data_IF_049341019914
#
_entry.id   IF_049341019914
#
_cell.length_a   1.000
_cell.length_b   1.000
_cell.length_c   1.000
_cell.angle_alpha   90.00
_cell.angle_beta   90.00
_cell.angle_gamma   90.00
#
_symmetry.space_group_name_H-M   'P 1'
#
loop_
_entity.id
_entity.type
_entity.pdbx_description
1 polymer ?
#
# COMPACT_ATOMS: atom_id res chain seq x y z
N UNK A 1 19.54 3.56 9.30
CA UNK A 1 18.84 1.85 8.39
C UNK A 1 18.27 2.38 6.91
N UNK A 2 19.05 2.71 5.86
CA UNK A 2 18.30 2.39 4.32
C UNK A 2 17.75 1.77 4.34
N UNK A 3 16.33 2.19 4.01
CA UNK A 3 15.06 1.50 3.70
C UNK A 3 14.63 2.42 2.23
N UNK A 4 14.33 1.75 1.17
CA UNK A 4 13.57 2.34 0.18
C UNK A 4 12.62 3.04 0.16
N UNK A 5 11.49 3.71 -0.05
CA UNK A 5 10.40 4.56 -0.17
C UNK A 5 9.32 3.42 0.39
N UNK A 6 9.54 2.44 -0.73
CA UNK A 6 8.63 1.28 -1.09
C UNK A 6 8.51 0.61 0.33
N UNK A 7 9.97 -0.05 1.01
CA UNK A 7 9.83 -0.27 2.25
C UNK A 7 9.49 0.58 3.35
N UNK A 8 9.91 1.55 3.54
CA UNK A 8 9.18 2.24 4.36
C UNK A 8 7.84 2.45 4.35
N UNK A 9 6.76 2.40 3.69
CA UNK A 9 5.60 2.04 3.39
C UNK A 9 5.06 0.96 3.60
N UNK A 10 5.74 -0.44 3.45
CA UNK A 10 5.37 -1.34 3.85
C UNK A 10 5.16 -1.41 5.98
N UNK A 11 6.57 -1.30 5.95
CA UNK A 11 6.95 -1.21 7.43
C UNK A 11 5.88 -0.42 8.07
N UNK A 12 5.70 1.36 7.39
CA UNK A 12 4.78 1.67 8.44
C UNK A 12 3.61 1.17 8.27
N UNK A 13 2.70 0.71 7.51
CA UNK A 13 1.59 -0.08 7.52
C UNK A 13 1.67 -1.26 8.24
N UNK A 14 2.77 -1.74 8.27
CA UNK A 14 2.71 -3.52 9.52
C UNK A 14 2.48 -3.05 11.29
N UNK A 15 3.36 -1.74 11.37
CA UNK A 15 3.82 -0.79 12.65
C UNK A 15 2.31 -0.76 12.86
N UNK A 16 1.12 0.09 12.14
CA UNK A 16 -0.08 0.60 12.53
C UNK A 16 -1.57 -0.42 12.52
N UNK A 17 -1.12 -1.66 11.68
CA UNK A 17 -2.38 -2.38 11.94
C UNK A 17 -2.09 -3.68 13.17
N UNK A 18 -1.12 -3.52 13.73
CA UNK A 18 -1.08 -4.10 15.14
C UNK A 18 -1.55 -5.27 15.20
N UNK A 19 -2.08 -6.47 14.34
CA UNK A 19 -2.07 -7.27 14.43
C UNK A 19 -1.66 -8.26 13.38
N UNK A 20 -1.53 -9.36 13.47
CA UNK A 20 -0.76 -10.47 12.02
C UNK A 20 -1.81 -9.96 10.98
N UNK A 21 -1.73 -9.61 9.91
CA UNK A 21 -2.41 -9.05 8.64
C UNK A 21 -2.22 -10.09 7.95
N UNK A 22 -3.07 -10.61 6.84
CA UNK A 22 -2.90 -11.20 5.55
C UNK A 22 -2.30 -10.49 5.29
N UNK A 23 -1.19 -11.07 4.10
CA UNK A 23 -0.09 -10.56 3.28
C UNK A 23 -0.97 -9.94 1.85
N UNK A 24 -2.24 -10.29 1.44
CA UNK A 24 -3.10 -10.02 0.46
C UNK A 24 -3.50 -8.68 0.80
N UNK A 25 -3.76 -8.35 2.36
CA UNK A 25 -4.47 -7.12 2.80
C UNK A 25 -3.64 -5.65 2.76
N UNK A 26 -1.93 -6.63 3.14
CA UNK A 26 -0.83 -5.60 3.15
C UNK A 26 -0.72 -4.92 1.64
N UNK A 27 -0.71 -5.69 0.85
CA UNK A 27 -0.46 -5.56 -0.81
C UNK A 27 -1.56 -4.26 -1.05
N UNK A 28 -2.87 -4.40 -1.16
CA UNK A 28 -3.97 -3.40 -1.01
C UNK A 28 -3.76 -2.66 -0.27
N UNK A 29 -3.15 -2.58 0.85
CA UNK A 29 -3.48 -1.36 1.65
C UNK A 29 -1.65 0.01 1.13
N UNK A 30 -0.94 -1.15 0.55
CA UNK A 30 0.17 -0.73 -0.20
C UNK A 30 -0.40 0.56 -1.19
N UNK A 31 -1.12 -0.49 -2.34
CA UNK A 31 -1.66 0.17 -3.44
C UNK A 31 -2.46 1.70 -2.78
N UNK A 32 -3.91 1.20 -2.31
CA UNK A 32 -4.45 2.22 -1.94
C UNK A 32 -3.54 3.75 -0.96
N UNK A 33 -2.61 3.28 -0.41
CA UNK A 33 -1.65 4.33 0.06
C UNK A 33 -1.26 5.21 -1.01
N UNK A 34 -0.58 4.58 -1.85
CA UNK A 34 0.17 5.08 -3.20
C UNK A 34 -0.81 5.87 -4.16
N UNK A 35 -1.89 5.20 -4.40
CA UNK A 35 -2.76 5.66 -5.58
C UNK A 35 -3.47 6.91 -5.16
N UNK A 36 -3.80 6.61 -3.86
CA UNK A 36 -4.71 7.74 -2.76
C UNK A 36 -3.78 9.10 -2.69
N UNK A 37 -2.87 8.79 -2.27
CA UNK A 37 -1.83 10.03 -2.39
C UNK A 37 -1.37 10.54 -3.42
N UNK A 38 -1.57 9.76 -4.42
CA UNK A 38 -0.88 10.30 -5.73
C UNK A 38 -2.37 11.46 -6.75
N UNK A 39 -3.40 10.75 -6.34
CA UNK A 39 -4.21 11.30 -6.53
C UNK A 39 -4.94 12.78 -5.95
N UNK A 40 -4.18 12.99 -5.00
CA UNK A 40 -4.64 14.40 -4.20
C UNK A 40 -2.89 15.13 -4.06
N UNK A 41 -1.89 14.44 -4.07
CA UNK A 41 -0.74 15.27 -4.64
C UNK A 41 0.41 15.01 -5.28
N UNK A 42 0.11 14.42 -6.23
CA UNK A 42 0.55 14.24 -7.81
C UNK A 42 2.00 13.26 -7.21
N UNK A 43 2.01 12.43 -6.05
CA UNK A 43 3.30 12.08 -6.27
C UNK A 43 2.67 10.55 -4.90
N UNK A 44 3.28 9.28 -5.01
CA UNK A 44 2.98 8.37 -4.37
C UNK A 44 3.94 8.29 -3.18
N UNK A 45 3.48 7.76 -2.22
CA UNK A 45 3.96 7.43 -0.66
C UNK A 45 5.60 6.89 -1.06
N UNK A 46 5.58 5.94 -2.08
CA UNK A 46 6.64 5.39 -2.05
C UNK A 46 7.65 6.09 -3.26
N UNK A 47 7.28 5.94 -4.02
CA UNK A 47 8.03 6.55 -5.71
C UNK A 47 7.46 6.22 -6.49
N UNK A 48 8.32 6.69 -8.34
CA UNK A 48 7.33 6.35 -8.86
C UNK A 48 8.11 5.19 -9.36
N UNK A 49 9.61 5.23 -9.30
CA UNK A 49 9.34 4.02 -9.78
C UNK A 49 9.47 2.45 -8.87
N UNK A 50 8.03 2.72 -7.90
CA UNK A 50 7.12 0.99 -7.58
C UNK A 50 6.18 0.94 -8.72
N UNK A 51 6.41 -0.13 -9.13
CA UNK A 51 5.57 0.26 -10.05
C UNK A 51 4.42 -0.66 -9.45
N UNK A 52 3.11 -0.84 -10.08
CA UNK A 52 2.27 -1.56 -9.57
C UNK A 52 1.37 -2.43 -10.94
N UNK A 53 1.03 -3.78 -10.97
CA UNK A 53 1.08 -4.41 -11.75
C UNK A 53 -0.38 -4.85 -12.01
N UNK A 54 -1.07 -5.08 -13.02
CA UNK A 54 -2.38 -5.66 -12.74
C UNK A 54 -2.74 -6.94 -12.95
N UNK A 55 -3.10 -7.50 -11.19
CA UNK A 55 -2.91 -9.06 -11.27
C UNK A 55 -4.32 -9.54 -10.69
N UNK A 56 -4.52 -10.82 -10.90
CA UNK A 56 -6.10 -11.57 -10.55
C UNK A 56 -6.90 -10.91 -9.34
N UNK A 57 -5.67 -11.03 -8.50
CA UNK A 57 -6.34 -10.73 -6.97
C UNK A 57 -6.51 -8.87 -6.55
N UNK A 58 -5.79 -8.26 -7.97
CA UNK A 58 -5.72 -6.66 -7.35
C UNK A 58 -4.66 -6.24 -7.86
N UNK A 59 -4.39 -5.16 -7.91
CA UNK A 59 -2.97 -4.78 -8.26
C UNK A 59 -2.11 -4.81 -6.82
N UNK A 60 -1.01 -5.04 -7.49
CA UNK A 60 0.26 -5.87 -6.65
C UNK A 60 1.09 -4.68 -7.09
N UNK A 61 2.49 -4.13 -5.90
CA UNK A 61 3.68 -3.48 -6.42
C UNK A 61 4.78 -4.87 -7.24
N UNK A 62 5.52 -4.45 -7.92
CA UNK A 62 6.29 -5.34 -8.46
C UNK A 62 7.26 -5.76 -7.77
N UNK A 63 7.75 -4.91 -6.77
CA UNK A 63 8.48 -5.42 -5.65
C UNK A 63 8.32 -5.99 -3.99
N UNK A 64 6.64 -6.09 -4.61
CA UNK A 64 6.40 -6.18 -2.78
C UNK A 64 6.94 -7.38 -2.11
N UNK A 65 6.97 -8.95 -2.66
CA UNK A 65 7.97 -9.75 -2.20
C UNK A 65 9.37 -9.75 -2.08
N UNK A 66 9.93 -8.90 -2.75
CA UNK A 66 11.41 -8.42 -2.26
C UNK A 66 11.42 -7.88 -1.51
N UNK A 67 10.48 -6.42 -0.88
CA UNK A 67 10.72 -5.56 -0.14
C UNK A 67 10.07 -5.84 1.13
N UNK A 68 9.09 -7.32 1.00
CA UNK A 68 9.01 -7.70 2.69
C UNK A 68 10.40 -9.05 2.86
N UNK A 69 10.78 -9.11 1.95
CA UNK A 69 11.81 -9.98 1.94
C UNK A 69 13.13 -9.36 2.87
N UNK A 70 13.52 -7.92 2.28
CA UNK A 70 14.64 -6.98 2.66
C UNK A 70 13.80 -7.02 4.16
N UNK A 71 12.84 -6.43 4.47
CA UNK A 71 12.31 -6.06 6.11
C UNK A 71 12.48 -7.53 6.53
N UNK A 72 12.53 -8.49 6.51
CA UNK A 72 12.39 -10.12 7.21
C UNK A 72 13.98 -9.71 7.58
N UNK A 73 15.01 -9.51 6.79
CA UNK A 73 16.34 -10.26 6.72
C UNK A 73 17.10 -9.00 7.81
N UNK A 74 16.78 -7.70 7.63
CA UNK A 74 16.92 -6.28 8.33
C UNK A 74 16.42 -6.96 9.97
N UNK A 75 15.56 -7.74 9.66
CA UNK A 75 14.98 -8.25 11.49
C UNK A 75 13.95 -6.97 12.49
N UNK A 76 13.40 -6.56 10.74
CA UNK A 76 12.46 -4.88 11.39
C UNK A 76 11.00 -6.12 11.88
N UNK A 77 10.84 -6.92 10.91
CA UNK A 77 9.10 -7.47 10.75
C UNK A 77 9.58 -9.29 10.67
N UNK A 78 8.69 -9.88 11.24
CA UNK A 78 8.36 -11.61 11.20
C UNK A 78 7.62 -11.68 10.63
N UNK A 79 7.60 -12.84 10.31
CA UNK A 79 6.89 -13.33 9.27
C UNK A 79 5.93 -14.86 10.33
N UNK A 80 5.16 -14.73 10.51
CA UNK A 80 4.14 -15.97 11.08
C UNK A 80 3.24 -16.95 10.38
N UNK A 81 3.53 -17.99 10.05
CA UNK A 81 3.08 -18.61 9.09
C UNK A 81 2.98 -18.46 7.56
N UNK A 82 2.19 -18.86 7.24
CA UNK A 82 2.45 -18.37 5.30
C UNK A 82 2.08 -16.98 5.04
N UNK A 83 1.23 -16.27 5.84
CA UNK A 83 0.73 -14.99 5.35
C UNK A 83 0.69 -13.97 6.25
N UNK A 84 1.04 -13.89 7.63
CA UNK A 84 0.91 -12.92 8.09
C UNK A 84 2.45 -12.54 8.30
N UNK A 85 2.38 -10.96 9.31
CA UNK A 85 3.65 -10.17 9.15
C UNK A 85 3.16 -9.56 10.53
N UNK A 86 4.36 -9.50 11.50
CA UNK A 86 4.36 -8.46 12.62
C UNK A 86 5.25 -7.98 12.90
N UNK A 87 5.97 -6.81 13.35
CA UNK A 87 6.79 -6.12 13.92
C UNK A 87 7.64 -6.99 14.49
N UNK A 88 8.88 -7.20 14.39
CA UNK A 88 9.76 -7.63 15.57
C UNK A 88 10.84 -6.80 16.19
N UNK A 89 11.41 -5.38 15.60
CA UNK A 89 12.04 -4.32 16.08
C UNK A 89 11.09 -3.22 15.26
N UNK A 90 11.21 -2.28 16.59
CA UNK A 90 10.37 -1.30 16.24
C UNK A 90 11.12 0.19 16.17
N UNK A 91 10.97 0.60 15.33
CA UNK A 91 12.05 1.76 14.73
C UNK A 91 11.10 2.46 14.16
N UNK A 92 11.56 4.50 14.06
CA UNK A 92 10.94 4.89 13.73
C UNK A 92 11.26 5.56 12.30
N UNK A 93 10.15 4.91 11.10
CA UNK A 93 11.07 5.55 9.26
C UNK A 93 10.24 7.29 9.05
N UNK A 94 11.19 7.59 8.05
CA UNK A 94 10.97 9.01 8.14
C UNK A 94 9.96 9.00 7.35
N UNK A 95 8.90 9.74 7.03
CA UNK A 95 7.60 9.98 6.48
C UNK A 95 7.20 11.34 6.98
N UNK A 96 6.60 12.27 5.79
CA UNK A 96 5.84 13.70 6.08
C UNK A 96 4.72 13.04 6.50
N UNK A 97 4.27 14.28 7.16
CA UNK A 97 2.75 14.53 7.61
C UNK A 97 1.78 14.11 6.47
N UNK A 98 1.69 14.39 5.15
CA UNK A 98 0.69 13.98 4.53
C UNK A 98 0.90 12.74 3.99
N UNK A 99 2.26 12.43 3.91
CA UNK A 99 2.49 10.86 3.85
C UNK A 99 1.57 9.66 5.39
N UNK A 100 2.10 10.28 6.15
CA UNK A 100 1.24 9.51 7.49
C UNK A 100 -0.37 10.35 7.68
N UNK A 101 -0.42 11.06 7.13
CA UNK A 101 -2.03 11.17 7.00
C UNK A 101 -2.75 10.37 5.74
N UNK A 102 -2.38 10.04 4.95
CA UNK A 102 -2.75 9.22 3.97
C UNK A 102 -2.71 7.48 4.28
N UNK A 103 -1.93 7.21 4.87
CA UNK A 103 -1.49 5.43 5.92
C UNK A 103 -2.64 5.46 6.36
N UNK A 104 -2.97 6.62 7.34
CA UNK A 104 -3.93 6.69 8.51
C UNK A 104 -5.17 6.75 7.97
N UNK A 105 -5.71 7.38 6.93
CA UNK A 105 -7.13 7.74 6.09
C UNK A 105 -7.21 6.18 5.46
N UNK A 106 -6.18 5.63 4.99
CA UNK A 106 -6.48 3.99 4.41
C UNK A 106 -6.77 2.92 5.03
N UNK A 107 -5.82 3.13 6.26
CA UNK A 107 -6.49 2.17 7.21
C UNK A 107 -7.31 2.35 7.99
N UNK A 108 -8.10 3.60 8.67
CA UNK A 108 -8.93 3.83 8.85
C UNK A 108 -10.20 3.41 8.51
N UNK A 109 -10.18 3.66 6.84
CA UNK A 109 -10.97 3.26 6.00
C UNK A 109 -11.32 1.58 6.06
N UNK A 110 -9.86 1.26 5.94
CA UNK A 110 -9.88 -0.31 5.27
C UNK A 110 -9.60 -1.66 6.12
N UNK A 111 -9.15 -0.85 7.33
CA UNK A 111 -8.22 -2.20 7.64
C UNK A 111 -9.31 -3.34 8.27
N UNK A 112 -10.62 -3.02 8.70
CA UNK A 112 -11.47 -4.00 9.12
C UNK A 112 -11.92 -4.60 7.92
N UNK A 113 -12.10 -4.88 7.01
CA UNK A 113 -12.45 -5.43 5.25
C UNK A 113 -11.46 -6.98 5.41
N UNK A 114 -12.49 -7.76 4.58
CA UNK A 114 -11.24 -9.07 4.57
C UNK A 114 -10.78 -8.54 2.88
N UNK A 115 -9.98 -9.14 2.80
CA UNK A 115 -9.55 -9.14 1.53
C UNK A 115 -10.27 -9.28 0.17
N UNK A 116 -10.87 -10.12 0.40
CA UNK A 116 -12.37 -10.10 -0.78
C UNK A 116 -12.79 -8.90 -1.00
N UNK A 117 -13.05 -8.32 -0.11
CA UNK A 117 -13.98 -6.71 0.02
C UNK A 117 -12.78 -5.86 -0.47
N UNK A 118 -11.72 -5.89 -0.20
CA UNK A 118 -10.29 -4.92 -0.89
C UNK A 118 -10.38 -4.98 -2.42
N UNK A 119 -10.32 -6.30 -2.84
CA UNK A 119 -9.70 -6.82 -3.85
C UNK A 119 -10.84 -6.41 -4.81
N UNK A 120 -12.29 -6.26 -4.42
CA UNK A 120 -13.56 -5.70 -5.03
C UNK A 120 -13.47 -4.65 -5.23
N UNK A 121 -13.15 -4.03 -3.77
CA UNK A 121 -13.16 -2.20 -4.18
C UNK A 121 -11.85 -1.70 -5.61
N UNK A 122 -10.88 -2.46 -5.33
CA UNK A 122 -9.86 -2.36 -6.39
C UNK A 122 -10.51 -2.57 -7.48
N UNK A 123 -11.10 -3.90 -8.19
CA UNK A 123 -11.23 -4.36 -9.56
C UNK A 123 -12.18 -3.35 -9.88
N UNK A 124 -12.59 -2.69 -8.80
CA UNK A 124 -13.67 -1.25 -9.74
C UNK A 124 -13.10 -0.18 -9.94
N UNK A 125 -11.74 0.33 -9.26
CA UNK A 125 -11.27 1.24 -9.40
C UNK A 125 -10.79 1.79 -11.31
N UNK A 126 -10.89 3.09 -11.48
CA UNK A 126 -10.16 2.93 -12.82
C UNK A 126 -8.63 2.94 -12.92
N UNK A 127 -8.02 3.07 -12.19
CA UNK A 127 -6.79 2.58 -12.29
C UNK A 127 -6.52 1.27 -12.64
N UNK A 128 -7.09 0.22 -11.57
CA UNK A 128 -7.35 -1.38 -12.20
C UNK A 128 -7.46 -1.46 -13.85
N UNK A 129 -8.87 -1.02 -13.62
CA UNK A 129 -9.66 -1.27 -15.00
C UNK A 129 -8.98 -0.75 -16.10
N UNK A 130 -8.37 0.37 -16.35
CA UNK A 130 -7.48 0.84 -17.65
C UNK A 130 -6.36 -0.10 -17.85
N UNK A 131 -5.43 -0.67 -17.07
CA UNK A 131 -4.44 -1.16 -17.65
C UNK A 131 -5.22 -2.75 -17.69
N UNK A 132 -3.83 -3.17 -18.92
CA UNK A 132 -3.99 -4.41 -19.50
C UNK A 132 -3.60 -5.93 -17.93
N UNK A 133 -3.74 -6.93 -18.44
CA UNK A 133 -3.99 -7.72 -17.46
C UNK A 133 -2.10 -8.15 -17.53
N UNK A 134 -1.71 -7.90 -16.20
CA UNK A 134 -0.04 -8.04 -16.04
C UNK A 134 0.44 -6.88 -16.52
N UNK A 135 -0.43 -5.90 -16.59
CA UNK A 135 0.63 -4.60 -17.18
C UNK A 135 0.71 -3.63 -15.86
N UNK A 136 1.25 -2.47 -16.65
CA UNK A 136 1.81 -1.90 -15.01
C UNK A 136 0.25 -0.55 -15.10
N UNK A 137 -0.20 -0.77 -13.66
CA UNK A 137 -0.84 0.54 -13.86
C UNK A 137 -0.37 1.69 -13.59
N UNK A 138 -0.64 2.91 -14.65
CA UNK A 138 0.21 4.14 -14.54
C UNK A 138 -0.68 4.73 -13.21
N UNK A 139 0.32 5.87 -12.71
CA UNK A 139 0.13 6.06 -11.61
C UNK A 139 -0.72 7.51 -11.78
N UNK A 140 -0.83 7.99 -12.70
CA UNK A 140 -1.86 9.18 -13.63
C UNK A 140 -3.53 9.20 -13.39
N UNK A 141 -3.39 7.59 -13.84
CA UNK A 141 -4.82 7.00 -13.89
C UNK A 141 -5.67 7.33 -12.04
N UNK A 142 -4.81 7.33 -11.54
CA UNK A 142 -5.04 7.76 -9.69
C UNK A 142 -5.71 8.92 -9.64
N UNK A 143 -5.54 9.85 -10.93
CA UNK A 143 -6.48 11.34 -10.19
C UNK A 143 -8.47 11.34 -10.58
N UNK A 144 -9.13 10.32 -11.30
CA UNK A 144 -9.96 9.72 -10.93
C UNK A 144 -10.61 9.67 -9.45
N UNK A 145 -9.36 8.90 -8.92
CA UNK A 145 -9.84 8.59 -7.48
C UNK A 145 -10.45 9.77 -6.19
N UNK A 146 -9.80 10.73 -7.14
CA UNK A 146 -10.10 12.46 -5.78
C UNK A 146 -12.18 12.31 -5.81
N UNK A 147 -12.89 12.02 -7.03
CA UNK A 147 -14.32 11.68 -6.79
C UNK A 147 -15.04 10.47 -6.08
N UNK A 148 -13.98 9.49 -5.51
CA UNK A 148 -14.63 8.42 -5.12
C UNK A 148 -14.13 8.28 -3.37
N UNK A 149 -13.66 9.79 -3.28
CA UNK A 149 -12.33 10.16 -1.43
C UNK A 149 -13.23 11.24 -1.05
N UNK A 150 -14.29 11.64 -1.39
CA UNK A 150 -14.72 13.26 -1.16
C UNK A 150 -14.77 13.20 0.13
N UNK A 151 -14.22 12.48 1.52
CA UNK A 151 -13.74 12.72 2.79
C UNK A 151 -12.60 12.90 2.98
N UNK A 152 -11.93 12.25 1.93
CA UNK A 152 -10.48 13.00 2.35
C UNK A 152 -10.12 14.13 2.24
N UNK A 153 -9.29 14.69 3.58
CA UNK A 153 -8.81 15.81 3.68
C UNK A 153 -7.37 16.33 3.39
N UNK A 154 -7.38 17.49 2.61
CA UNK A 154 -6.48 17.76 2.24
C UNK A 154 -5.27 18.85 2.62
N UNK A 155 -5.79 19.20 3.77
CA UNK A 155 -5.11 20.68 4.39
C UNK A 155 -4.31 19.81 5.97
#
# INVERSE_FOLDING_TARGET
>A
MDLTKSQKLLYRIIQEIDVSDDKVKLAKFQYFSDFIHYAFYDQPISDLSNLYEKQKFGPLSRDFNRDLGVLTSKELIKQKGKYNYSVKKDIEVSLNEKEEKTIKYVLDKYSRYTYDILAKISHKQIPYLSAMEGGVIEYDTAYNLVDEYPDYQTT
#
